data_IF_783061636899
#
_entry.id   IF_783061636899
#
_cell.length_a   1.000
_cell.length_b   1.000
_cell.length_c   1.000
_cell.angle_alpha   90.00
_cell.angle_beta   90.00
_cell.angle_gamma   90.00
#
_symmetry.space_group_name_H-M   'P 1'
#
loop_
_entity.id
_entity.type
_entity.pdbx_description
1 polymer ?
#
# COMPACT_ATOMS: atom_id res chain seq x y z
N UNK A 1 -40.47 40.10 8.13
CA UNK A 1 -41.02 38.94 7.49
C UNK A 1 -40.41 39.02 6.14
N UNK A 2 -38.24 38.95 6.59
CA UNK A 2 -37.70 38.50 5.37
C UNK A 2 -36.35 37.90 6.61
N UNK A 3 -36.44 36.30 7.03
CA UNK A 3 -35.52 35.84 7.97
C UNK A 3 -33.99 35.71 7.42
N UNK A 4 -33.34 36.47 7.39
CA UNK A 4 -31.60 35.95 7.66
C UNK A 4 -31.49 34.57 7.68
N UNK A 5 -31.39 33.86 6.21
CA UNK A 5 -30.71 32.90 6.19
C UNK A 5 -28.95 32.98 6.34
N UNK A 6 -28.47 32.57 7.70
CA UNK A 6 -26.62 32.71 8.13
C UNK A 6 -26.59 31.07 7.58
N UNK A 7 -26.16 31.23 6.34
CA UNK A 7 -25.43 29.99 5.88
C UNK A 7 -24.24 30.03 6.75
N UNK A 8 -24.13 29.06 7.80
CA UNK A 8 -23.32 29.38 8.92
C UNK A 8 -21.91 27.80 7.67
N UNK A 9 -21.11 28.56 7.26
CA UNK A 9 -20.30 27.78 6.54
C UNK A 9 -19.39 27.14 8.00
N UNK A 10 -19.93 25.46 8.08
CA UNK A 10 -19.16 24.29 8.35
C UNK A 10 -17.55 24.74 8.37
N UNK A 11 -16.82 24.68 9.27
CA UNK A 11 -15.47 24.31 9.12
C UNK A 11 -15.21 22.93 8.73
N UNK A 12 -14.07 23.23 7.56
CA UNK A 12 -14.25 21.64 6.83
C UNK A 12 -13.08 20.91 7.06
N UNK A 13 -12.94 20.29 8.41
CA UNK A 13 -11.94 19.66 8.82
C UNK A 13 -11.42 18.75 7.62
N UNK A 14 -10.34 19.08 6.53
CA UNK A 14 -9.40 17.82 5.84
C UNK A 14 -8.58 16.96 6.85
N UNK A 15 -9.16 16.24 7.06
CA UNK A 15 -8.40 14.68 7.47
C UNK A 15 -7.46 14.15 6.60
N UNK A 16 -5.91 14.01 7.14
CA UNK A 16 -5.32 13.53 5.84
C UNK A 16 -5.13 12.18 4.99
N UNK A 17 -6.68 11.49 5.67
CA UNK A 17 -6.75 10.05 5.06
C UNK A 17 -8.06 10.89 3.33
N UNK A 18 -8.69 11.65 3.71
CA UNK A 18 -8.76 12.32 2.08
C UNK A 18 -8.11 12.44 1.46
N UNK A 19 -6.63 13.11 1.33
CA UNK A 19 -5.80 13.45 0.29
C UNK A 19 -5.31 11.64 0.01
N UNK A 20 -5.45 11.12 0.67
CA UNK A 20 -4.74 9.16 0.31
C UNK A 20 -5.89 9.05 -0.54
N UNK A 21 -7.71 8.98 -0.07
CA UNK A 21 -8.22 8.64 -1.13
C UNK A 21 -8.66 9.42 -2.32
N UNK A 22 -8.30 10.75 -2.13
CA UNK A 22 -8.24 11.70 -3.64
C UNK A 22 -7.27 10.89 -4.82
N UNK A 23 -5.99 10.33 -3.74
CA UNK A 23 -4.59 10.04 -5.31
C UNK A 23 -5.16 8.98 -5.42
N UNK A 24 -5.84 8.11 -4.40
CA UNK A 24 -6.43 6.43 -4.98
C UNK A 24 -7.60 6.52 -5.57
N UNK A 25 -8.33 7.05 -5.61
CA UNK A 25 -9.32 7.64 -6.42
C UNK A 25 -9.12 8.27 -8.30
N UNK A 26 -8.22 8.84 -8.30
CA UNK A 26 -7.64 9.29 -9.61
C UNK A 26 -6.99 8.14 -9.72
N UNK A 27 -6.20 7.68 -9.58
CA UNK A 27 -5.20 6.65 -9.98
C UNK A 27 -6.50 5.64 -10.38
N UNK A 28 -7.21 5.01 -10.14
CA UNK A 28 -8.45 3.87 -10.05
C UNK A 28 -9.45 4.49 -11.28
N UNK A 29 -9.37 5.40 -11.41
CA UNK A 29 -10.03 6.03 -12.39
C UNK A 29 -9.73 6.04 -13.43
N UNK A 30 -8.08 6.75 -13.92
CA UNK A 30 -7.65 6.56 -14.73
C UNK A 30 -6.92 4.97 -15.15
N UNK A 31 -7.04 3.97 -14.40
CA UNK A 31 -6.33 2.85 -14.49
C UNK A 31 -7.85 1.94 -15.28
N UNK A 32 -8.80 1.74 -14.77
CA UNK A 32 -9.75 1.16 -14.74
C UNK A 32 -10.04 1.05 -16.21
N UNK A 33 -10.12 1.96 -17.22
CA UNK A 33 -10.04 2.15 -18.36
C UNK A 33 -9.37 0.93 -19.35
N UNK A 34 -8.19 1.16 -18.90
CA UNK A 34 -7.32 0.31 -19.52
C UNK A 34 -6.75 -1.14 -19.10
N UNK A 35 -7.41 -1.41 -17.58
CA UNK A 35 -7.78 -2.67 -17.34
C UNK A 35 -8.64 -3.67 -18.32
N UNK A 36 -9.31 -3.24 -18.38
CA UNK A 36 -10.55 -3.58 -19.74
C UNK A 36 -9.89 -3.73 -20.89
N UNK A 37 -9.42 -2.95 -21.86
CA UNK A 37 -8.34 -3.05 -22.57
C UNK A 37 -7.11 -4.30 -22.48
N UNK A 38 -6.43 -4.39 -21.67
CA UNK A 38 -5.59 -4.92 -21.67
C UNK A 38 -6.13 -6.76 -21.29
N UNK A 39 -7.01 -6.82 -20.60
CA UNK A 39 -8.03 -8.10 -20.71
C UNK A 39 -8.50 -8.50 -21.86
N UNK A 40 -9.09 -7.63 -22.71
CA UNK A 40 -9.40 -7.69 -24.28
C UNK A 40 -7.87 -8.01 -25.05
N UNK A 41 -6.81 -7.38 -24.86
CA UNK A 41 -5.84 -7.68 -25.55
C UNK A 41 -5.55 -8.89 -25.48
N UNK A 42 -5.16 -9.30 -24.14
CA UNK A 42 -4.44 -10.93 -23.77
C UNK A 42 -5.57 -12.23 -23.49
N UNK A 43 -6.76 -11.63 -24.20
CA UNK A 43 -7.25 -13.19 -24.40
C UNK A 43 -7.33 -13.28 -26.32
N UNK A 44 -6.92 -12.20 -26.83
CA UNK A 44 -6.84 -12.02 -28.31
C UNK A 44 -5.18 -13.00 -28.10
N UNK A 45 -4.16 -12.42 -27.62
CA UNK A 45 -3.12 -13.12 -27.77
C UNK A 45 -2.61 -14.29 -27.18
N UNK A 46 -3.49 -15.08 -26.46
CA UNK A 46 -3.59 -16.46 -26.34
C UNK A 46 -4.42 -17.38 -26.99
N UNK A 47 -5.22 -17.00 -27.91
CA UNK A 47 -6.15 -17.97 -28.71
C UNK A 47 -6.75 -18.97 -28.09
N UNK A 48 -6.74 -19.06 -26.55
CA UNK A 48 -7.53 -20.07 -25.87
C UNK A 48 -8.92 -19.42 -25.73
N UNK A 49 -9.60 -19.90 -26.87
CA UNK A 49 -11.31 -20.12 -26.57
C UNK A 49 -11.14 -21.65 -25.62
N UNK A 50 -12.00 -21.75 -24.94
CA UNK A 50 -12.40 -22.82 -24.59
C UNK A 50 -12.09 -23.53 -22.60
N UNK A 51 -11.95 -22.58 -21.91
CA UNK A 51 -12.41 -22.38 -21.07
C UNK A 51 -13.79 -21.75 -20.33
N UNK A 52 -14.63 -21.59 -21.35
CA UNK A 52 -16.25 -20.98 -21.51
C UNK A 52 -17.26 -21.60 -21.29
N UNK A 53 -16.92 -23.03 -20.96
CA UNK A 53 -18.05 -24.12 -20.92
C UNK A 53 -18.07 -24.94 -20.03
N UNK A 54 -17.34 -23.97 -18.66
CA UNK A 54 -18.03 -24.06 -17.34
C UNK A 54 -19.07 -23.65 -16.83
N UNK A 55 -19.24 -22.41 -17.36
CA UNK A 55 -20.53 -21.49 -16.61
C UNK A 55 -20.90 -20.55 -17.16
N UNK A 56 -22.37 -21.05 -18.55
CA UNK A 56 -22.88 -20.07 -19.45
C UNK A 56 -23.16 -18.72 -18.69
N UNK A 57 -22.69 -17.59 -18.63
CA UNK A 57 -23.77 -16.70 -17.86
C UNK A 57 -22.40 -15.80 -16.96
N UNK A 58 -21.70 -16.29 -16.47
CA UNK A 58 -20.85 -15.20 -15.53
C UNK A 58 -19.64 -14.70 -16.57
N UNK A 59 -19.70 -13.76 -17.28
CA UNK A 59 -18.51 -12.98 -17.31
C UNK A 59 -17.10 -12.87 -17.00
N UNK A 60 -16.38 -13.72 -17.65
CA UNK A 60 -14.94 -14.20 -17.34
C UNK A 60 -13.93 -13.57 -15.94
N UNK A 61 -14.16 -14.07 -14.84
CA UNK A 61 -13.69 -13.75 -13.83
C UNK A 61 -11.91 -13.28 -13.53
N UNK A 62 -11.48 -14.28 -14.96
CA UNK A 62 -10.01 -13.87 -15.31
C UNK A 62 -10.10 -12.17 -15.74
N UNK A 63 -11.09 -11.69 -16.66
CA UNK A 63 -10.57 -10.15 -17.27
C UNK A 63 -11.17 -9.34 -16.12
N UNK A 64 -11.89 -10.08 -15.14
CA UNK A 64 -12.08 -8.76 -13.81
C UNK A 64 -10.73 -8.86 -13.00
N UNK A 65 -10.27 -9.82 -12.83
CA UNK A 65 -8.83 -10.19 -12.11
C UNK A 65 -7.78 -9.55 -12.58
N UNK A 66 -7.69 -9.48 -13.47
CA UNK A 66 -6.40 -8.81 -14.14
C UNK A 66 -6.43 -7.37 -13.56
N UNK A 67 -7.51 -6.40 -13.59
CA UNK A 67 -7.73 -4.97 -13.29
C UNK A 67 -7.46 -4.88 -11.96
N UNK A 68 -8.49 -6.09 -11.21
CA UNK A 68 -7.96 -6.01 -9.38
C UNK A 68 -6.56 -6.22 -9.09
N UNK A 69 -6.03 -6.57 -9.84
CA UNK A 69 -4.56 -7.54 -9.49
C UNK A 69 -3.63 -6.37 -9.53
N UNK A 70 -3.66 -5.55 -10.57
CA UNK A 70 -3.40 -3.92 -10.66
C UNK A 70 -3.82 -3.22 -9.96
N UNK A 71 -4.55 -2.94 -9.42
CA UNK A 71 -4.86 -1.81 -8.66
C UNK A 71 -4.68 -2.30 -7.06
N UNK A 72 -4.56 -3.96 -6.27
CA UNK A 72 -4.14 -4.34 -5.33
C UNK A 72 -2.68 -4.12 -5.51
N UNK A 73 -1.60 -4.05 -5.73
CA UNK A 73 -0.32 -3.80 -6.34
C UNK A 73 -0.21 -2.31 -5.71
N UNK A 74 -0.69 -1.89 -6.49
CA UNK A 74 -0.38 0.12 -6.75
C UNK A 74 -1.22 0.33 -5.07
N UNK A 75 -2.42 0.10 -4.58
CA UNK A 75 -2.72 0.00 -3.55
C UNK A 75 -1.91 -0.62 -2.14
N UNK A 76 -1.01 -1.55 -2.39
CA UNK A 76 -0.15 -1.73 -1.49
C UNK A 76 1.00 -1.46 -1.65
N UNK A 77 1.38 -0.87 -2.62
CA UNK A 77 2.79 -0.24 -2.88
C UNK A 77 2.20 1.49 -2.09
N UNK A 78 1.05 1.97 -2.41
CA UNK A 78 0.62 3.26 -1.78
C UNK A 78 1.10 3.79 -0.61
N UNK A 79 0.19 2.41 0.19
CA UNK A 79 0.21 2.15 1.57
C UNK A 79 1.41 1.83 2.60
N UNK A 80 2.25 1.26 1.74
CA UNK A 80 3.45 1.41 2.30
C UNK A 80 4.67 2.51 2.08
N UNK A 81 4.17 2.74 1.22
CA UNK A 81 4.99 3.81 0.98
C UNK A 81 4.56 5.12 1.78
N UNK A 82 3.37 5.55 1.83
CA UNK A 82 2.85 7.03 1.87
C UNK A 82 2.59 6.79 3.79
N UNK A 83 1.49 5.69 3.98
CA UNK A 83 0.84 5.95 4.71
C UNK A 83 1.33 4.95 5.82
N UNK A 84 2.18 3.93 5.86
CA UNK A 84 2.97 2.94 6.98
C UNK A 84 4.13 3.93 6.90
N UNK A 85 4.55 4.93 7.06
CA UNK A 85 5.48 5.40 7.84
C UNK A 85 6.68 3.96 8.18
N UNK A 86 7.14 3.50 7.59
CA UNK A 86 8.26 2.39 8.32
C UNK A 86 9.12 3.22 8.59
N UNK A 87 8.78 3.51 10.36
CA UNK A 87 9.70 4.10 11.62
C UNK A 87 10.24 2.71 11.72
N UNK A 88 11.63 1.92 11.19
CA UNK A 88 12.08 1.16 11.70
C UNK A 88 12.42 0.62 13.32
N UNK A 89 11.31 0.39 13.60
CA UNK A 89 11.31 0.83 15.03
C UNK A 89 12.58 -0.21 15.95
N UNK A 90 13.28 0.30 16.98
CA UNK A 90 14.93 -0.11 17.73
C UNK A 90 14.30 -1.19 18.00
N UNK A 91 13.28 -1.90 18.34
CA UNK A 91 12.58 -3.71 18.46
C UNK A 91 12.64 -4.37 17.06
N UNK A 92 12.44 -4.08 16.06
CA UNK A 92 13.08 -4.66 14.77
C UNK A 92 14.45 -4.61 14.41
N UNK A 93 14.86 -3.95 14.81
CA UNK A 93 16.59 -3.81 14.64
C UNK A 93 17.43 -4.47 15.63
N UNK A 94 16.61 -4.46 16.60
CA UNK A 94 17.11 -5.58 17.84
C UNK A 94 16.78 -7.09 17.50
N UNK A 95 15.40 -7.17 16.72
CA UNK A 95 15.19 -8.31 16.47
C UNK A 95 15.99 -8.67 15.70
N UNK A 96 16.22 -8.05 14.24
CA UNK A 96 17.27 -8.53 13.22
C UNK A 96 18.57 -8.90 13.61
N UNK A 97 19.02 -8.16 14.73
CA UNK A 97 20.67 -8.08 15.33
C UNK A 97 20.50 -9.77 16.05
N UNK A 98 19.58 -9.37 17.16
CA UNK A 98 19.17 -10.97 17.95
C UNK A 98 19.38 -12.52 17.00
N UNK A 99 18.64 -11.87 15.96
CA UNK A 99 18.20 -13.83 15.30
C UNK A 99 19.77 -13.82 13.93
N UNK A 100 20.45 -12.67 14.17
CA UNK A 100 21.28 -12.70 13.11
C UNK A 100 23.09 -12.43 13.76
N UNK A 101 23.09 -12.74 14.92
CA UNK A 101 24.45 -12.89 15.09
C UNK A 101 24.58 -13.69 16.51
N UNK A 102 25.74 -14.75 16.23
CA UNK A 102 26.21 -15.50 17.48
C UNK A 102 26.12 -15.06 18.89
N UNK A 103 26.02 -15.49 20.16
CA UNK A 103 26.24 -15.15 21.15
C UNK A 103 27.57 -14.74 21.45
N UNK A 104 28.56 -15.04 20.97
CA UNK A 104 29.79 -14.31 21.16
C UNK A 104 29.62 -12.86 20.52
N UNK A 105 29.03 -12.38 19.69
CA UNK A 105 28.79 -11.44 18.64
C UNK A 105 28.42 -10.08 19.44
N UNK A 106 27.45 -10.74 19.83
CA UNK A 106 26.08 -10.26 20.57
C UNK A 106 27.12 -9.62 22.09
N UNK A 107 28.46 -10.02 22.93
CA UNK A 107 28.84 -9.57 23.84
C UNK A 107 29.53 -8.28 23.22
N UNK A 108 30.37 -8.40 22.31
CA UNK A 108 31.30 -7.79 21.79
C UNK A 108 30.37 -6.45 21.34
N UNK A 109 29.35 -6.69 20.72
CA UNK A 109 28.41 -5.42 20.31
C UNK A 109 28.13 -4.66 21.61
N UNK A 110 27.68 -5.52 22.65
CA UNK A 110 27.15 -4.43 24.13
C UNK A 110 28.53 -3.67 24.82
N UNK A 111 29.90 -4.72 25.11
CA UNK A 111 30.63 -3.60 25.13
C UNK A 111 31.21 -2.60 24.62
N UNK A 112 31.34 -2.44 23.22
CA UNK A 112 31.19 -1.56 22.58
C UNK A 112 30.23 0.09 22.14
N UNK A 113 28.90 -0.44 22.58
CA UNK A 113 27.75 -0.05 22.61
C UNK A 113 28.24 1.09 23.96
N UNK A 114 28.53 0.35 25.28
CA UNK A 114 28.66 1.08 26.45
C UNK A 114 30.23 1.98 26.33
N UNK A 115 31.54 1.25 25.75
CA UNK A 115 32.29 2.60 25.47
C UNK A 115 31.73 3.80 24.86
N UNK A 116 31.15 3.78 23.85
CA UNK A 116 30.98 4.54 22.62
C UNK A 116 30.00 6.05 23.89
N UNK A 117 28.97 5.03 24.24
CA UNK A 117 27.83 5.99 25.58
C UNK A 117 28.48 6.54 26.64
N UNK A 118 29.71 5.92 27.14
CA UNK A 118 30.64 6.52 27.88
C UNK A 118 31.85 7.65 27.55
N UNK A 119 32.00 7.78 26.50
CA UNK A 119 33.01 8.62 25.60
C UNK A 119 32.13 9.81 25.36
N UNK A 120 30.52 9.69 24.89
CA UNK A 120 29.13 10.84 24.75
C UNK A 120 29.01 11.60 26.30
N UNK A 121 29.01 10.64 27.09
CA UNK A 121 28.22 11.12 27.82
C UNK A 121 29.24 11.61 29.09
N UNK A 122 30.33 11.27 29.12
CA UNK A 122 31.59 11.85 29.72
C UNK A 122 32.45 13.39 29.12
#
# INVERSE_FOLDING_TARGET
MLHHLQFTWKEISILPVQWHALCLGLFASIIAPFGGFFASGFKRAFKIKDFGDSIPGHGGITDRMDCQMVMAVFAYIYLQSFVVREGISVDMILDQIMASLSLEEQQILVMKLGQILQERVG
#
